data_IF_190934507924
#
_entry.id   IF_190934507924
#
_cell.length_a   1.000
_cell.length_b   1.000
_cell.length_c   1.000
_cell.angle_alpha   90.00
_cell.angle_beta   90.00
_cell.angle_gamma   90.00
#
_symmetry.space_group_name_H-M   'P 1'
#
loop_
_entity.id
_entity.type
_entity.pdbx_description
1 polymer ?
#
# COMPACT_ATOMS: atom_id res chain seq x y z
N UNK A 1 9.33 0.59 -18.21
CA UNK A 1 10.28 0.12 -17.27
C UNK A 1 10.77 0.73 -16.36
N UNK A 2 11.14 2.00 -16.91
CA UNK A 2 12.09 2.71 -15.75
C UNK A 2 11.04 3.46 -14.68
N UNK A 3 9.52 4.01 -15.17
CA UNK A 3 9.00 5.12 -14.86
C UNK A 3 8.22 4.18 -12.86
N UNK A 4 7.71 3.01 -12.87
CA UNK A 4 7.74 2.16 -11.84
C UNK A 4 8.99 2.04 -11.20
N UNK A 5 9.98 2.15 -11.05
CA UNK A 5 10.81 1.75 -10.34
C UNK A 5 11.38 2.92 -10.01
N UNK A 6 11.50 3.61 -10.37
CA UNK A 6 12.11 5.46 -9.94
C UNK A 6 10.78 6.00 -9.09
N UNK A 7 9.17 5.47 -9.49
CA UNK A 7 8.45 6.15 -8.75
C UNK A 7 8.63 4.67 -7.24
N UNK A 8 8.94 3.68 -6.97
CA UNK A 8 8.69 2.74 -5.67
C UNK A 8 10.04 3.91 -5.52
N UNK A 9 11.60 3.98 -5.94
CA UNK A 9 12.74 4.59 -5.35
C UNK A 9 12.20 6.06 -4.31
N UNK A 10 11.25 6.65 -5.07
CA UNK A 10 10.96 7.93 -4.44
C UNK A 10 10.21 7.97 -3.60
N UNK A 11 8.92 6.98 -3.57
CA UNK A 11 8.23 6.18 -2.40
C UNK A 11 8.62 5.98 -1.23
N UNK A 12 9.70 5.20 -1.58
CA UNK A 12 10.69 4.86 -0.21
C UNK A 12 11.46 5.85 0.34
N UNK A 13 11.95 6.38 -0.15
CA UNK A 13 12.41 7.49 0.57
C UNK A 13 11.30 8.42 1.66
N UNK A 14 10.38 8.46 1.36
CA UNK A 14 9.06 9.14 1.34
C UNK A 14 8.90 8.18 3.13
N UNK A 15 8.44 7.24 2.71
CA UNK A 15 8.03 6.84 3.75
C UNK A 15 9.09 6.38 4.79
N UNK A 16 10.34 6.18 4.70
CA UNK A 16 11.39 6.36 5.43
C UNK A 16 11.74 7.71 6.33
N UNK A 17 11.19 8.52 5.74
CA UNK A 17 11.46 10.20 6.04
C UNK A 17 10.39 10.05 7.33
N UNK A 18 9.07 9.37 7.29
CA UNK A 18 8.05 9.45 7.94
C UNK A 18 8.36 8.45 9.05
N UNK A 19 9.43 7.49 9.29
CA UNK A 19 9.75 6.74 10.04
C UNK A 19 9.25 4.91 9.45
N UNK A 20 8.55 5.27 8.55
CA UNK A 20 8.14 3.88 7.79
C UNK A 20 9.05 3.06 7.58
N UNK A 21 8.64 1.89 7.30
CA UNK A 21 9.72 0.55 6.71
C UNK A 21 9.60 0.35 5.50
N UNK A 22 10.12 0.15 4.03
CA UNK A 22 9.97 -0.20 3.50
C UNK A 22 10.26 -2.06 2.73
N UNK A 23 9.54 -2.83 2.01
CA UNK A 23 9.49 -3.87 1.68
C UNK A 23 9.91 -4.99 3.01
N UNK A 24 8.52 -4.65 3.29
CA UNK A 24 8.12 -5.53 4.77
C UNK A 24 8.15 -6.93 4.47
N UNK A 25 8.65 -8.16 4.74
CA UNK A 25 8.23 -9.02 4.60
C UNK A 25 7.69 -10.12 5.14
N UNK A 26 6.44 -10.36 4.86
CA UNK A 26 5.27 -11.22 5.99
C UNK A 26 5.18 -12.63 6.13
N UNK A 27 5.29 -13.02 7.19
CA UNK A 27 4.90 -14.59 7.59
C UNK A 27 4.36 -15.85 6.36
N UNK A 28 3.58 -14.98 5.50
CA UNK A 28 2.73 -15.66 4.25
C UNK A 28 4.13 -15.68 3.08
N UNK A 29 5.28 -14.99 3.37
CA UNK A 29 6.34 -14.90 2.04
C UNK A 29 6.12 -13.91 1.01
N UNK A 30 4.74 -13.09 1.23
CA UNK A 30 4.70 -11.55 0.86
C UNK A 30 5.94 -10.32 1.36
N UNK A 31 5.21 -9.37 0.35
CA UNK A 31 6.49 -8.38 0.74
C UNK A 31 5.88 -7.01 0.28
N UNK A 32 5.68 -6.26 1.68
CA UNK A 32 4.78 -5.27 1.38
C UNK A 32 5.73 -4.01 1.25
N UNK A 33 4.85 -2.97 0.47
CA UNK A 33 5.44 -2.11 -0.47
C UNK A 33 6.47 -0.93 1.03
N UNK A 34 5.50 -0.42 1.53
CA UNK A 34 6.03 0.34 2.83
C UNK A 34 4.55 0.20 3.94
N UNK A 35 5.15 0.23 5.38
CA UNK A 35 4.55 0.07 6.58
C UNK A 35 5.22 1.32 7.47
N UNK A 36 3.82 2.18 7.69
CA UNK A 36 4.05 2.90 9.07
C UNK A 36 3.46 2.31 10.12
N UNK A 37 3.94 1.52 11.48
CA UNK A 37 3.50 1.29 12.39
C UNK A 37 2.14 1.48 12.99
N UNK A 38 1.13 0.98 13.29
CA UNK A 38 -0.13 1.23 13.84
C UNK A 38 -0.51 2.47 12.82
N UNK A 39 -0.55 2.65 11.46
CA UNK A 39 -0.98 3.86 10.86
C UNK A 39 -1.44 3.51 9.62
N UNK A 40 -0.38 2.60 9.05
CA UNK A 40 -0.39 2.49 7.65
C UNK A 40 0.34 1.45 7.40
N UNK A 41 -0.79 0.65 6.28
CA UNK A 41 -0.65 -0.53 5.70
C UNK A 41 -0.21 -0.19 3.92
N UNK A 42 0.91 0.26 3.16
CA UNK A 42 0.92 1.34 2.19
C UNK A 42 0.99 0.04 0.88
N UNK A 43 0.00 -0.45 -0.11
CA UNK A 43 0.61 -1.24 -1.69
C UNK A 43 0.62 0.02 -2.17
N UNK A 44 2.08 -0.23 -2.99
CA UNK A 44 1.95 1.05 -3.93
C UNK A 44 2.01 0.23 -5.56
N UNK A 45 0.87 1.29 -6.21
CA UNK A 45 0.48 0.64 -7.56
C UNK A 45 0.85 2.27 -8.35
N UNK A 46 1.88 1.61 -9.59
CA UNK A 46 2.22 2.77 -10.57
C UNK A 46 0.78 2.66 -12.10
N UNK A 47 -0.31 3.26 -11.57
CA UNK A 47 -1.53 2.85 -12.41
C UNK A 47 -2.39 4.18 -12.80
N UNK A 48 -2.62 4.56 -13.60
CA UNK A 48 -3.70 5.16 -13.66
C UNK A 48 -5.34 4.51 -14.00
N UNK A 49 -5.97 4.32 -12.60
CA UNK A 49 -7.00 3.88 -12.47
C UNK A 49 -8.15 4.36 -13.00
N UNK A 50 -8.51 5.47 -13.51
CA UNK A 50 -9.42 6.13 -14.23
C UNK A 50 -8.91 5.53 -15.66
N UNK A 51 -8.18 5.04 -16.16
CA UNK A 51 -7.79 4.32 -17.79
C UNK A 51 -7.44 2.85 -17.66
N UNK A 52 -8.03 2.16 -16.73
CA UNK A 52 -8.40 0.68 -16.53
C UNK A 52 -10.05 0.23 -16.25
N UNK A 53 -9.63 -1.17 -16.83
CA UNK A 53 -11.25 -1.68 -16.87
C UNK A 53 -11.57 -1.44 -15.20
N UNK A 54 -12.64 -1.70 -14.69
CA UNK A 54 -12.97 -1.55 -13.15
C UNK A 54 -12.85 -2.82 -12.23
N UNK A 55 -12.95 -3.65 -13.06
CA UNK A 55 -12.48 -5.09 -12.98
C UNK A 55 -11.23 -5.46 -12.30
N UNK A 56 -10.18 -4.81 -13.56
CA UNK A 56 -8.58 -4.49 -12.93
C UNK A 56 -8.26 -4.00 -11.92
N UNK A 57 -9.12 -2.81 -11.62
CA UNK A 57 -9.22 -1.10 -10.78
C UNK A 57 -8.97 -2.24 -9.05
N UNK A 58 -10.56 -2.93 -9.14
CA UNK A 58 -10.81 -3.67 -8.06
C UNK A 58 -10.16 -4.86 -7.59
N UNK A 59 -10.07 -5.26 -9.00
CA UNK A 59 -8.62 -6.74 -8.44
C UNK A 59 -7.17 -5.71 -7.79
N UNK A 60 -6.66 -4.95 -7.65
CA UNK A 60 -5.18 -4.10 -7.26
C UNK A 60 -6.12 -3.53 -5.45
N UNK A 61 -6.90 -3.41 -5.45
CA UNK A 61 -7.83 -3.14 -3.91
C UNK A 61 -7.63 -4.64 -3.38
N UNK A 62 -8.87 -5.84 -3.88
CA UNK A 62 -8.28 -7.04 -3.32
C UNK A 62 -7.45 -7.36 -3.28
N UNK A 63 -6.16 -7.35 -4.12
CA UNK A 63 -4.71 -7.60 -3.86
C UNK A 63 -4.25 -7.24 -2.41
N UNK A 64 -3.95 -5.96 -2.46
CA UNK A 64 -4.11 -4.90 -1.01
C UNK A 64 -4.62 -6.25 0.33
N UNK A 65 -5.93 -6.01 0.52
CA UNK A 65 -7.01 -6.72 1.39
C UNK A 65 -6.42 -7.95 1.50
N UNK A 66 -6.34 -8.86 0.85
CA UNK A 66 -6.09 -10.35 0.98
C UNK A 66 -4.17 -9.94 1.80
N UNK A 67 -3.56 -9.80 1.03
CA UNK A 67 -2.36 -10.20 1.27
C UNK A 67 -1.68 -9.64 2.42
N UNK A 68 -2.48 -8.21 2.80
CA UNK A 68 -1.87 -7.08 3.95
C UNK A 68 -3.03 -7.10 4.91
N UNK A 69 -4.07 -7.71 5.27
CA UNK A 69 -4.35 -7.32 5.81
C UNK A 69 -4.36 -6.93 7.80
N UNK A 70 -4.76 -6.18 7.88
CA UNK A 70 -4.58 -5.81 9.69
C UNK A 70 -4.20 -7.16 9.92
N UNK A 71 -3.34 -7.30 11.16
CA UNK A 71 -3.16 -8.40 12.02
C UNK A 71 -2.00 -9.67 11.06
N UNK A 72 -1.86 -9.09 9.94
CA UNK A 72 -0.83 -10.20 9.13
C UNK A 72 0.22 -10.15 9.78
N UNK A 73 0.85 -11.29 10.16
CA UNK A 73 2.52 -11.68 10.63
C UNK A 73 2.98 -10.99 10.15
N UNK A 74 4.24 -10.22 10.66
CA UNK A 74 5.14 -9.96 10.13
C UNK A 74 6.31 -11.14 10.56
N UNK A 75 7.63 -11.02 8.86
CA UNK A 75 8.16 -12.24 9.14
C UNK A 75 9.27 -11.98 10.53
N UNK A 76 9.73 -12.93 11.31
CA UNK A 76 10.86 -11.96 11.72
C UNK A 76 12.11 -11.91 11.53
N UNK A 77 12.81 -11.63 11.00
CA UNK A 77 14.11 -11.46 10.30
C UNK A 77 15.06 -10.06 10.64
N UNK A 78 16.24 -9.55 10.73
CA UNK A 78 17.17 -8.84 11.05
C UNK A 78 16.37 -7.81 10.10
N UNK A 79 15.78 -7.43 8.63
CA UNK A 79 15.43 -6.55 8.33
C UNK A 79 14.60 -6.15 8.92
N UNK A 80 13.23 -6.92 9.29
CA UNK A 80 12.01 -6.22 9.88
C UNK A 80 12.39 -5.98 11.55
N UNK A 81 13.58 -6.05 11.86
CA UNK A 81 13.78 -6.52 13.37
C UNK A 81 13.27 -4.78 14.00
N UNK A 82 13.38 -3.57 13.17
CA UNK A 82 12.82 -2.20 13.67
C UNK A 82 11.16 -2.48 13.53
N UNK A 83 10.94 -2.93 12.46
CA UNK A 83 9.65 -2.37 12.21
C UNK A 83 8.59 -3.36 13.14
N UNK A 84 9.29 -4.59 13.96
CA UNK A 84 8.62 -5.27 14.71
C UNK A 84 8.81 -4.50 16.40
N UNK A 85 10.13 -3.86 16.44
CA UNK A 85 9.99 -3.66 17.64
C UNK A 85 9.53 -2.01 18.00
N UNK A 86 9.21 -1.16 16.37
CA UNK A 86 8.41 -0.21 16.65
C UNK A 86 6.94 -0.21 16.74
N UNK A 87 6.52 -1.22 15.84
CA UNK A 87 4.72 -1.89 15.08
C UNK A 87 4.11 -2.89 15.83
N UNK A 88 4.95 -3.86 16.70
CA UNK A 88 4.75 -5.53 16.95
C UNK A 88 4.85 -6.35 16.11
N UNK A 89 4.11 -7.52 16.16
CA UNK A 89 4.51 -8.45 15.29
C UNK A 89 3.62 -8.67 13.85
N UNK A 90 2.72 -7.87 13.79
CA UNK A 90 1.36 -8.27 13.29
C UNK A 90 1.30 -6.89 12.68
N UNK A 91 0.92 -6.71 11.42
CA UNK A 91 0.86 -5.32 10.68
C UNK A 91 -0.50 -4.71 11.32
N UNK A 92 -0.88 -3.37 11.66
CA UNK A 92 -1.60 -2.92 11.93
C UNK A 92 -1.74 -1.05 11.07
N UNK A 93 -2.74 -0.82 10.99
CA UNK A 93 -2.87 0.28 10.63
C UNK A 93 -4.06 0.35 9.02
N UNK A 94 -4.10 1.92 8.43
CA UNK A 94 -5.21 1.63 7.39
C UNK A 94 -4.40 1.58 6.26
N UNK A 95 -5.24 0.59 5.90
CA UNK A 95 -5.20 0.24 4.01
C UNK A 95 -4.81 1.12 3.22
N UNK A 96 -4.02 1.41 2.55
CA UNK A 96 -3.86 2.23 1.19
C UNK A 96 -3.00 1.99 0.42
N UNK A 97 -4.03 1.65 -0.87
CA UNK A 97 -3.55 1.44 -2.09
C UNK A 97 -3.03 3.03 -2.74
N UNK A 98 -1.40 3.46 -2.91
CA UNK A 98 -0.96 4.55 -3.25
C UNK A 98 -0.69 4.06 -4.80
N UNK A 99 -1.31 5.23 -5.29
CA UNK A 99 -1.30 5.56 -6.58
C UNK A 99 -0.72 6.95 -6.88
N UNK A 100 0.33 6.93 -8.37
CA UNK A 100 0.36 8.33 -9.00
C UNK A 100 -1.09 9.10 -8.63
N UNK A 101 -1.04 10.67 -9.02
CA UNK A 101 -1.83 11.38 -9.44
C UNK A 101 -2.66 10.93 -10.35
N UNK A 102 -4.19 11.15 -9.93
CA UNK A 102 -4.95 10.47 -11.37
C UNK A 102 -5.04 11.76 -12.12
N UNK A 103 -5.37 11.38 -13.62
CA UNK A 103 -5.38 12.69 -14.99
C UNK A 103 -6.51 12.24 -15.68
N UNK A 104 -7.30 11.21 -15.04
CA UNK A 104 -8.99 11.03 -14.97
C UNK A 104 -9.67 10.58 -14.27
N UNK A 105 -10.92 10.70 -13.90
CA UNK A 105 -11.39 10.60 -13.03
C UNK A 105 -11.46 9.06 -12.87
N UNK A 106 -11.42 8.38 -10.98
CA UNK A 106 -11.54 7.01 -11.12
C UNK A 106 -13.11 6.66 -11.42
N UNK A 107 -13.38 5.53 -11.88
CA UNK A 107 -14.76 5.15 -11.58
C UNK A 107 -15.58 5.73 -10.06
N UNK A 108 -16.55 5.48 -10.08
CA UNK A 108 -17.24 5.93 -8.61
C UNK A 108 -17.36 4.95 -7.88
N UNK A 109 -17.50 3.46 -8.68
CA UNK A 109 -17.55 2.09 -8.10
C UNK A 109 -16.82 1.60 -8.05
N UNK A 110 -15.25 2.11 -8.33
CA UNK A 110 -14.14 1.68 -7.92
C UNK A 110 -13.46 2.04 -6.46
N UNK A 111 -13.76 3.81 -6.30
CA UNK A 111 -14.00 4.48 -4.66
C UNK A 111 -15.38 3.65 -3.70
N UNK A 112 -15.77 3.32 -4.08
CA UNK A 112 -17.26 2.95 -3.26
C UNK A 112 -16.52 1.40 -2.65
N UNK A 113 -15.82 0.98 -3.50
CA UNK A 113 -15.40 -0.54 -3.72
C UNK A 113 -14.38 -0.59 -2.87
N UNK A 114 -13.79 -0.13 -2.64
CA UNK A 114 -12.47 0.90 -1.93
C UNK A 114 -12.83 0.86 -0.14
N UNK A 115 -14.13 1.59 -0.42
CA UNK A 115 -14.21 1.62 1.16
C UNK A 115 -14.99 0.97 1.72
N UNK A 116 -15.79 -0.14 0.69
CA UNK A 116 -16.32 -1.36 1.34
C UNK A 116 -15.20 -2.50 2.08
N UNK A 117 -14.21 -2.31 1.22
CA UNK A 117 -13.54 -3.41 1.88
C UNK A 117 -12.39 -2.39 2.75
N UNK A 118 -12.36 -1.64 3.17
CA UNK A 118 -11.83 -0.86 3.89
C UNK A 118 -10.20 -0.18 3.42
N UNK A 119 -10.18 -0.18 2.28
CA UNK A 119 -9.11 0.33 1.35
C UNK A 119 -9.15 2.17 0.87
N UNK A 120 -8.02 2.70 1.14
CA UNK A 120 -8.02 3.96 1.23
C UNK A 120 -7.54 4.14 -0.49
N UNK A 121 -7.82 5.46 -1.35
CA UNK A 121 -6.94 4.95 -2.67
C UNK A 121 -6.63 6.71 -2.07
N UNK A 122 -5.10 6.99 -2.29
CA UNK A 122 -4.66 7.76 -2.09
C UNK A 122 -3.24 7.81 -3.39
N UNK A 123 -2.90 9.13 -3.48
CA UNK A 123 -2.19 10.14 -4.61
C UNK A 123 -0.62 10.06 -4.16
N UNK A 124 0.19 10.40 -4.31
CA UNK A 124 1.46 10.77 -3.87
C UNK A 124 1.59 11.86 -3.51
N UNK A 125 0.60 13.12 -3.45
CA UNK A 125 0.41 14.48 -3.19
C UNK A 125 -1.00 14.49 -1.89
N UNK A 126 -1.40 13.01 -1.69
CA UNK A 126 -2.13 12.83 -0.46
C UNK A 126 -3.70 13.21 -0.78
N UNK A 127 -3.78 13.14 -1.97
CA UNK A 127 -5.72 13.22 -2.10
C UNK A 127 -5.81 11.94 -1.93
N UNK A 128 -7.12 12.24 -1.31
CA UNK A 128 -7.60 10.66 -1.20
C UNK A 128 -8.95 10.84 -2.05
N UNK A 129 -9.22 9.62 -2.59
CA UNK A 129 -10.36 9.39 -4.07
C UNK A 129 -11.73 8.69 -3.03
#
# INVERSE_FOLDING_TARGET
MWKGNYFNFIREGFYKRMGGFNEVVLATGKRLDSYIPGKEIVSRKFTQLGNVAVDTAKGYIDELATKYAPGTVIKNTTRNADAIAQGGEKLAGEMILEVPKQTKQIADEVIEYADEVGVKIRDVLGNIY
#
